data_IF_384078998779
#
_entry.id   IF_384078998779
#
_cell.length_a   1.000
_cell.length_b   1.000
_cell.length_c   1.000
_cell.angle_alpha   90.00
_cell.angle_beta   90.00
_cell.angle_gamma   90.00
#
_symmetry.space_group_name_H-M   'P 1'
#
loop_
_entity.id
_entity.type
_entity.pdbx_description
1 polymer ?
#
# COMPACT_ATOMS: atom_id res chain seq x y z
N UNK A 1 -19.05 17.61 -3.78
CA UNK A 1 -17.89 17.54 -4.00
C UNK A 1 -17.31 18.48 -2.64
N UNK A 2 -16.13 18.02 -2.41
CA UNK A 2 -15.20 18.60 -1.14
C UNK A 2 -13.82 18.78 -1.55
N UNK A 3 -13.66 19.16 -2.96
CA UNK A 3 -12.46 19.93 -3.08
C UNK A 3 -11.03 19.27 -2.57
N UNK A 4 -10.75 20.81 -2.53
CA UNK A 4 -8.98 20.88 -1.32
C UNK A 4 -9.27 20.85 -0.21
N UNK A 5 -10.22 20.72 0.34
CA UNK A 5 -10.61 20.58 2.23
C UNK A 5 -10.57 19.43 2.62
N UNK A 6 -9.73 19.39 3.86
CA UNK A 6 -9.74 18.43 4.71
C UNK A 6 -10.80 18.53 5.10
N UNK A 7 -11.16 16.78 5.07
CA UNK A 7 -12.26 15.65 5.32
C UNK A 7 -12.32 15.30 7.36
N UNK A 8 -10.90 14.39 7.27
CA UNK A 8 -10.91 13.88 8.11
C UNK A 8 -9.28 13.63 8.12
N UNK A 9 -8.66 14.05 9.73
CA UNK A 9 -6.81 13.55 9.76
C UNK A 9 -6.59 12.16 10.29
N UNK A 10 -7.41 11.55 10.84
CA UNK A 10 -7.17 10.13 11.31
C UNK A 10 -7.94 8.91 10.93
N UNK A 11 -7.53 8.65 8.78
CA UNK A 11 -7.77 7.17 8.51
C UNK A 11 -6.98 6.68 8.58
N UNK A 12 -7.26 5.29 9.03
CA UNK A 12 -6.34 4.40 8.88
C UNK A 12 -6.51 3.28 7.16
N UNK A 13 -5.58 3.85 6.24
CA UNK A 13 -5.24 3.31 5.57
C UNK A 13 -4.59 1.93 5.25
N UNK A 14 -4.30 1.26 6.11
CA UNK A 14 -3.54 0.30 6.33
C UNK A 14 -4.00 -1.34 7.02
N UNK A 15 -3.99 -2.31 6.24
CA UNK A 15 -4.93 -3.74 6.96
C UNK A 15 -3.98 -4.75 7.21
N UNK A 16 -4.32 -5.44 8.32
CA UNK A 16 -3.58 -6.95 8.13
C UNK A 16 -4.97 -8.02 7.43
N UNK A 17 -4.14 -8.87 6.95
CA UNK A 17 -4.93 -10.01 5.15
C UNK A 17 -4.40 -11.34 6.09
N UNK A 18 -5.17 -12.58 5.77
CA UNK A 18 -4.27 -13.83 5.60
C UNK A 18 -3.97 -14.01 7.26
N UNK A 19 -4.37 -13.87 8.45
CA UNK A 19 -4.31 -14.10 9.43
C UNK A 19 -3.43 -12.97 10.26
N UNK A 20 -3.24 -12.24 9.66
CA UNK A 20 -2.13 -11.31 10.06
C UNK A 20 -0.72 -11.17 9.59
N UNK A 21 -0.37 -12.49 8.59
CA UNK A 21 0.69 -12.51 7.72
C UNK A 21 0.92 -11.55 6.79
N UNK A 22 -0.49 -10.55 6.20
CA UNK A 22 0.05 -9.88 4.85
C UNK A 22 -0.76 -8.34 5.33
N UNK A 23 0.25 -7.77 5.16
CA UNK A 23 -0.28 -6.81 5.21
C UNK A 23 -0.40 -5.72 3.73
N UNK A 24 -1.80 -4.93 3.91
CA UNK A 24 -2.14 -4.40 2.56
C UNK A 24 -2.25 -2.88 2.84
N UNK A 25 -2.29 -1.87 2.30
CA UNK A 25 -2.63 -0.63 1.65
C UNK A 25 -2.92 -0.01 0.62
N UNK A 26 -3.86 0.57 0.62
CA UNK A 26 -4.70 1.25 -0.45
C UNK A 26 -4.73 2.86 -0.67
N UNK A 27 -4.61 3.34 -1.78
CA UNK A 27 -4.82 4.68 -2.18
C UNK A 27 -6.09 5.54 -2.92
N UNK A 28 -6.88 4.97 -2.59
CA UNK A 28 -8.08 5.36 -2.78
C UNK A 28 -9.57 5.78 -2.36
N UNK A 29 -10.76 5.60 -2.48
CA UNK A 29 -11.89 5.31 -1.90
C UNK A 29 -12.00 4.32 -0.58
N UNK A 30 -12.56 4.18 0.18
CA UNK A 30 -12.43 3.36 1.25
C UNK A 30 -13.59 2.36 0.67
N UNK A 31 -14.84 2.27 0.20
CA UNK A 31 -15.22 1.53 -0.81
C UNK A 31 -14.38 0.52 -1.50
N UNK A 32 -13.85 1.17 -1.89
CA UNK A 32 -12.97 0.14 -3.00
C UNK A 32 -12.23 -0.46 -2.54
N UNK A 33 -11.17 0.37 -1.39
CA UNK A 33 -10.34 -0.89 -0.79
C UNK A 33 -10.86 -2.08 -0.04
N UNK A 34 -12.16 -1.59 0.61
CA UNK A 34 -12.47 -2.92 0.94
C UNK A 34 -12.81 -4.07 0.26
N UNK A 35 -13.37 -3.82 -1.14
CA UNK A 35 -14.14 -4.92 -1.99
C UNK A 35 -12.50 -5.29 -2.23
N UNK A 36 -11.24 -4.60 -2.49
CA UNK A 36 -10.10 -5.16 -3.02
C UNK A 36 -9.50 -5.79 -1.83
N UNK A 37 -9.40 -5.39 -0.79
CA UNK A 37 -8.81 -6.60 0.40
C UNK A 37 -9.66 -7.95 0.24
N UNK A 38 -11.40 -7.65 0.54
CA UNK A 38 -11.74 -8.62 0.46
C UNK A 38 -11.68 -10.02 -0.77
N UNK A 39 -11.59 -9.60 -1.64
CA UNK A 39 -11.05 -10.02 -3.11
C UNK A 39 -9.63 -10.71 -2.80
N UNK A 40 -8.47 -10.04 -2.15
CA UNK A 40 -7.49 -10.15 -2.52
C UNK A 40 -7.42 -10.99 -0.93
N UNK A 41 -7.76 -10.94 -0.12
CA UNK A 41 -7.86 -12.49 1.05
C UNK A 41 -8.17 -13.59 0.46
N UNK A 42 -9.27 -13.34 -0.13
CA UNK A 42 -9.52 -14.63 -0.50
C UNK A 42 -8.63 -15.36 -1.44
N UNK A 43 -8.06 -14.54 -2.41
CA UNK A 43 -6.98 -15.23 -3.07
C UNK A 43 -5.78 -16.09 -2.72
N UNK A 44 -5.22 -14.84 -1.11
CA UNK A 44 -4.32 -15.26 -0.31
C UNK A 44 -5.29 -16.84 0.44
N UNK A 45 -6.17 -17.18 0.81
CA UNK A 45 -6.86 -18.47 1.01
C UNK A 45 -6.61 -19.20 -0.04
N UNK A 46 -7.16 -19.21 -1.21
CA UNK A 46 -6.90 -19.76 -2.57
C UNK A 46 -5.18 -20.72 -3.15
N UNK A 47 -4.21 -19.10 -2.62
CA UNK A 47 -3.07 -19.88 -2.72
C UNK A 47 -2.53 -20.30 -1.72
N UNK A 48 -2.72 -20.43 -0.43
CA UNK A 48 -1.90 -20.65 0.70
C UNK A 48 -1.24 -19.81 1.29
N UNK A 49 -1.51 -18.70 1.11
CA UNK A 49 -0.54 -17.66 1.75
C UNK A 49 0.43 -17.09 0.27
N UNK A 50 0.42 -17.49 -0.56
CA UNK A 50 1.72 -17.29 -1.42
C UNK A 50 1.28 -15.70 -2.21
N UNK A 51 2.08 -14.83 -1.48
CA UNK A 51 1.85 -13.79 -1.95
C UNK A 51 2.15 -13.27 -3.42
N UNK A 52 3.05 -13.72 -4.39
CA UNK A 52 3.24 -13.36 -5.86
C UNK A 52 1.89 -13.84 -6.74
N UNK A 53 1.29 -15.42 -6.29
CA UNK A 53 0.40 -15.51 -7.08
C UNK A 53 -0.76 -15.32 -6.98
N UNK A 54 -1.04 -14.87 -5.53
CA UNK A 54 -2.32 -14.24 -5.30
C UNK A 54 -2.32 -12.85 -5.87
N UNK A 55 -1.66 -12.19 -5.54
CA UNK A 55 -0.90 -10.75 -6.48
C UNK A 55 -1.91 -10.81 -7.67
N UNK A 56 -0.83 -11.71 -8.59
CA UNK A 56 -1.52 -11.89 -9.85
C UNK A 56 -2.50 -12.27 -10.30
N UNK A 57 -3.38 -13.07 -9.53
CA UNK A 57 -4.73 -13.44 -9.65
C UNK A 57 -5.38 -12.32 -9.67
N UNK A 58 -5.40 -11.41 -8.24
CA UNK A 58 -6.13 -10.12 -8.23
C UNK A 58 -6.16 -9.53 -9.60
N UNK A 59 -4.28 -9.24 -9.80
CA UNK A 59 -4.39 -7.95 -10.88
C UNK A 59 -5.25 -8.41 -12.36
N UNK A 60 -5.35 -9.85 -12.61
CA UNK A 60 -5.66 -10.61 -13.43
C UNK A 60 -7.73 -10.13 -13.08
N UNK A 61 -8.21 -10.36 -12.12
CA UNK A 61 -9.63 -9.98 -12.06
C UNK A 61 -9.94 -8.65 -12.01
N UNK A 62 -8.74 -8.24 -11.31
CA UNK A 62 -9.41 -6.20 -11.42
C UNK A 62 -9.42 -5.83 -12.79
N UNK A 63 -8.20 -6.20 -13.64
CA UNK A 63 -7.92 -5.60 -15.20
C UNK A 63 -9.35 -5.99 -15.76
N UNK A 64 -9.97 -7.23 -15.80
CA UNK A 64 -11.01 -7.73 -16.36
C UNK A 64 -12.45 -7.15 -15.82
N UNK A 65 -12.88 -6.74 -14.33
CA UNK A 65 -13.87 -6.50 -13.83
C UNK A 65 -14.22 -5.30 -14.66
N UNK A 66 -15.61 -5.25 -15.09
CA UNK A 66 -15.74 -3.75 -15.72
C UNK A 66 -15.81 -2.59 -14.88
N UNK A 67 -16.26 -2.87 -13.36
CA UNK A 67 -16.25 -1.80 -12.11
C UNK A 67 -14.84 -1.24 -12.05
N UNK A 68 -14.29 -2.61 -10.97
CA UNK A 68 -12.42 -1.92 -10.57
C UNK A 68 -11.67 -1.73 -11.62
N UNK A 69 -11.72 -2.13 -13.01
CA UNK A 69 -10.40 -1.76 -13.79
C UNK A 69 -10.70 0.12 -13.98
N UNK A 70 -11.59 0.75 -13.66
CA UNK A 70 -11.76 2.21 -13.58
C UNK A 70 -11.28 3.16 -12.63
N UNK A 71 -11.02 2.15 -11.73
CA UNK A 71 -9.74 2.98 -10.38
C UNK A 71 -9.08 3.08 -10.30
N UNK A 72 -8.33 4.06 -10.44
CA UNK A 72 -7.45 5.19 -10.35
C UNK A 72 -6.37 5.09 -9.52
N UNK A 73 -6.88 3.93 -8.44
CA UNK A 73 -5.69 3.60 -7.11
C UNK A 73 -4.93 2.67 -7.60
N UNK A 74 -3.94 2.41 -6.96
CA UNK A 74 -2.50 1.75 -6.67
C UNK A 74 -3.12 1.12 -5.02
N UNK A 75 -2.34 -0.60 -4.68
CA UNK A 75 -2.66 -1.10 -3.67
C UNK A 75 -1.22 -1.24 -3.66
N UNK A 76 -0.98 -1.75 -2.63
CA UNK A 76 0.85 -2.34 -1.63
C UNK A 76 -0.23 -3.33 -1.16
N UNK A 77 0.80 -4.68 -1.46
CA UNK A 77 0.95 -5.81 -0.44
C UNK A 77 2.07 -6.03 -0.14
N UNK A 78 2.37 -6.73 1.09
CA UNK A 78 3.52 -6.91 1.84
C UNK A 78 3.66 -8.00 2.73
N UNK A 79 4.44 -9.37 2.62
CA UNK A 79 4.37 -10.79 3.70
C UNK A 79 6.49 -10.40 4.04
N UNK A 80 6.42 -11.14 4.66
CA UNK A 80 7.75 -11.44 5.39
C UNK A 80 9.06 -11.16 4.42
N UNK A 81 8.41 -11.72 3.17
CA UNK A 81 9.53 -12.18 1.97
C UNK A 81 9.65 -11.20 0.54
N UNK A 82 8.67 -10.62 0.59
CA UNK A 82 8.08 -9.98 -0.65
C UNK A 82 6.97 -8.69 -0.22
N UNK A 83 7.42 -7.76 -1.05
CA UNK A 83 6.26 -6.46 -1.29
C UNK A 83 6.07 -6.01 -2.82
N UNK A 84 5.16 -5.92 -2.95
CA UNK A 84 4.55 -6.21 -4.72
C UNK A 84 3.33 -4.87 -4.73
N UNK A 85 3.40 -4.30 -5.72
CA UNK A 85 2.66 -2.92 -5.96
C UNK A 85 1.43 -3.45 -7.17
N UNK A 86 0.42 -3.15 -6.89
CA UNK A 86 -0.58 -3.82 -7.76
C UNK A 86 -1.36 -2.57 -8.42
N UNK A 87 -2.55 -2.28 -9.71
CA UNK A 87 -2.83 -1.49 -10.15
C UNK A 87 -4.07 -2.16 -11.14
N UNK A 88 -5.03 -1.70 -11.27
CA UNK A 88 -6.10 -1.74 -11.75
C UNK A 88 -5.96 -1.96 -13.21
N UNK A 89 -5.23 -1.72 -14.01
CA UNK A 89 -4.60 -1.93 -15.28
C UNK A 89 -3.91 -3.55 -15.51
N UNK A 90 -3.46 -4.14 -14.18
CA UNK A 90 -3.10 -5.47 -14.55
C UNK A 90 -1.79 -5.42 -13.94
N UNK A 91 -0.77 -4.71 -13.68
CA UNK A 91 0.43 -4.79 -12.99
C UNK A 91 0.50 -5.30 -11.75
N UNK A 92 1.84 -6.14 -11.63
CA UNK A 92 2.48 -6.64 -10.19
C UNK A 92 2.98 -5.95 -10.57
N UNK A 93 4.30 -5.48 -9.63
CA UNK A 93 5.32 -4.84 -9.85
C UNK A 93 6.10 -5.15 -8.39
N UNK A 94 7.51 -5.49 -8.00
CA UNK A 94 8.27 -5.92 -7.05
C UNK A 94 9.37 -4.83 -6.84
N UNK A 95 9.37 -3.80 -5.75
CA UNK A 95 10.26 -3.13 -5.73
C UNK A 95 12.00 -3.55 -5.74
N UNK A 96 13.02 -3.59 -6.52
CA UNK A 96 14.48 -3.76 -6.01
C UNK A 96 15.01 -3.41 -5.18
N UNK A 97 14.70 -2.56 -4.54
CA UNK A 97 15.16 -2.10 -2.92
C UNK A 97 14.47 -2.25 -1.77
N UNK A 98 13.31 -3.24 -1.77
CA UNK A 98 12.42 -3.79 -0.78
C UNK A 98 12.20 -2.26 0.35
N UNK A 99 11.54 -1.33 -0.70
CA UNK A 99 11.00 -0.28 -0.76
C UNK A 99 9.27 0.00 -1.62
N UNK A 100 8.32 0.73 -1.24
CA UNK A 100 7.12 1.16 -1.93
C UNK A 100 6.58 1.98 -1.53
N UNK A 101 6.01 3.01 -1.89
CA UNK A 101 5.32 3.79 -1.45
C UNK A 101 4.19 4.33 -3.18
N UNK A 102 3.06 4.67 -2.21
CA UNK A 102 1.73 4.81 -2.93
C UNK A 102 0.79 6.06 -2.30
N UNK A 103 0.41 6.71 -3.27
CA UNK A 103 -0.68 7.80 -2.93
C UNK A 103 0.28 9.23 -3.41
N UNK A 104 -0.35 10.56 -2.58
CA UNK A 104 0.08 11.56 -2.82
C UNK A 104 1.35 12.34 -2.31
N UNK A 105 1.47 11.77 -1.37
CA UNK A 105 3.19 12.10 -0.81
C UNK A 105 3.99 10.62 -1.02
N UNK A 106 3.51 9.93 -2.24
CA UNK A 106 4.41 8.68 -2.28
C UNK A 106 5.61 8.91 -2.86
N UNK A 107 6.03 9.52 -3.79
CA UNK A 107 7.03 10.08 -4.05
C UNK A 107 8.16 10.62 -3.20
N UNK A 108 7.79 11.62 -2.27
CA UNK A 108 8.46 12.30 -0.87
C UNK A 108 9.57 10.77 -0.37
N UNK A 109 8.02 10.16 0.07
CA UNK A 109 8.02 9.25 1.48
C UNK A 109 9.03 7.89 0.36
N UNK A 110 9.31 7.77 -0.49
CA UNK A 110 10.14 6.92 -1.04
C UNK A 110 11.11 7.33 -1.55
N UNK A 111 11.78 8.90 -1.81
CA UNK A 111 13.08 9.38 -1.50
C UNK A 111 14.00 9.27 0.06
N UNK A 112 12.80 9.42 0.53
CA UNK A 112 13.16 10.01 1.96
C UNK A 112 13.83 8.08 2.25
N UNK A 113 12.73 7.12 2.15
CA UNK A 113 12.84 6.04 3.21
C UNK A 113 14.25 5.36 2.40
N UNK A 114 14.19 5.56 0.94
CA UNK A 114 15.84 5.17 0.11
C UNK A 114 16.68 5.82 0.42
N UNK A 115 17.18 6.96 1.38
CA UNK A 115 17.80 7.88 1.22
C UNK A 115 18.04 6.84 3.15
N UNK A 116 17.22 6.86 3.89
CA UNK A 116 17.36 6.60 5.10
C UNK A 116 17.90 4.71 4.78
N UNK A 117 17.49 3.94 4.16
CA UNK A 117 18.06 2.84 3.88
C UNK A 117 19.38 2.74 3.85
N UNK A 118 19.79 3.45 2.83
CA UNK A 118 21.23 3.95 2.50
C UNK A 118 22.05 3.94 3.14
N UNK A 119 21.93 5.11 4.19
CA UNK A 119 23.02 5.46 4.91
C UNK A 119 22.57 5.63 6.22
N UNK A 120 21.69 4.45 7.40
CA UNK A 120 21.33 4.31 8.56
C UNK A 120 21.36 2.76 8.76
N UNK A 121 21.36 2.05 10.20
CA UNK A 121 20.87 1.52 10.77
C UNK A 121 19.46 1.37 11.38
N UNK A 122 18.43 2.21 11.05
CA UNK A 122 17.26 1.77 11.57
C UNK A 122 16.88 0.88 10.75
N UNK A 123 15.27 0.34 11.61
CA UNK A 123 14.66 -0.57 11.40
C UNK A 123 13.54 -0.13 10.93
N UNK A 124 12.82 -0.98 10.01
CA UNK A 124 12.08 -1.04 8.56
C UNK A 124 10.65 -0.26 9.34
N UNK A 125 10.68 -0.13 10.49
CA UNK A 125 9.33 0.82 11.33
C UNK A 125 10.22 2.34 11.52
N UNK A 126 11.30 2.16 11.54
CA UNK A 126 11.37 3.46 11.96
C UNK A 126 11.88 4.57 10.28
N UNK A 127 12.01 3.67 9.41
CA UNK A 127 12.18 3.86 7.97
C UNK A 127 10.64 4.36 7.79
N UNK A 128 10.14 3.41 7.53
CA UNK A 128 8.64 4.04 7.38
C UNK A 128 7.93 5.36 8.07
N UNK A 129 8.03 5.06 8.96
CA UNK A 129 7.91 6.16 10.07
C UNK A 129 8.49 7.59 9.59
N UNK A 130 9.75 7.59 9.85
CA UNK A 130 10.46 8.75 9.16
C UNK A 130 10.21 9.28 7.97
N UNK A 131 9.87 8.22 6.68
CA UNK A 131 10.00 8.69 5.47
C UNK A 131 8.60 9.38 5.41
N UNK A 132 7.21 9.06 6.42
CA UNK A 132 6.42 9.33 5.77
C UNK A 132 6.40 10.77 6.59
N UNK A 133 6.73 11.01 7.29
CA UNK A 133 6.90 12.74 8.12
C UNK A 133 7.58 13.29 7.18
N UNK A 134 8.28 13.00 6.79
CA UNK A 134 9.21 13.71 5.85
C UNK A 134 8.24 14.17 4.37
N UNK A 135 7.11 13.05 4.13
CA UNK A 135 6.26 13.23 2.88
C UNK A 135 5.21 14.35 3.73
N UNK A 136 5.18 14.11 5.03
CA UNK A 136 3.57 15.30 5.39
C UNK A 136 4.15 16.42 5.48
N UNK A 137 5.53 16.87 5.76
CA UNK A 137 6.09 18.42 5.42
C UNK A 137 5.80 18.96 4.40
N UNK A 138 6.05 18.13 3.24
CA UNK A 138 6.38 18.44 1.66
C UNK A 138 4.86 18.54 0.76
N UNK A 139 4.54 17.43 1.38
CA UNK A 139 2.90 17.13 0.63
C UNK A 139 1.39 17.80 1.02
N UNK A 140 1.04 18.93 0.91
CA UNK A 140 -0.08 19.27 1.39
C UNK A 140 -1.59 18.40 1.21
N UNK A 141 -1.49 17.00 0.95
CA UNK A 141 -2.38 15.73 0.33
C UNK A 141 -2.18 14.60 1.93
N UNK A 142 -0.82 15.11 2.64
CA UNK A 142 -0.25 14.03 3.45
C UNK A 142 -0.15 14.98 4.96
N UNK A 143 -0.02 13.71 5.90
CA UNK A 143 -0.16 14.83 7.34
C UNK A 143 0.48 13.69 8.37
N UNK A 144 0.72 14.24 9.77
CA UNK A 144 1.73 13.76 10.37
C UNK A 144 0.97 12.70 11.46
N UNK A 145 -0.30 12.52 10.90
CA UNK A 145 -0.95 11.25 11.93
C UNK A 145 -0.89 9.99 11.15
N UNK A 146 -0.31 9.21 11.55
CA UNK A 146 0.40 8.03 11.00
C UNK A 146 -0.63 6.76 12.16
N UNK A 147 -0.46 5.84 10.57
CA UNK A 147 -0.81 4.39 11.25
C UNK A 147 0.43 3.33 10.84
N UNK A 148 1.11 2.43 11.89
CA UNK A 148 2.65 2.04 11.48
C UNK A 148 1.76 0.77 12.10
N UNK A 149 2.06 -0.27 11.35
CA UNK A 149 1.72 -1.79 11.17
C UNK A 149 3.33 -2.30 10.95
N UNK A 150 3.41 -3.56 11.62
CA UNK A 150 4.49 -4.39 11.74
C UNK A 150 4.27 -6.28 11.33
N UNK A 151 4.62 -6.75 10.32
CA UNK A 151 4.60 -8.39 10.79
C UNK A 151 5.00 -8.35 12.02
N UNK A 152 5.16 -10.01 12.63
CA UNK A 152 5.86 -10.09 13.35
C UNK A 152 7.38 -10.84 12.68
#
# INVERSE_FOLDING_TARGET
SVGNTVMKHSASKVRRLYDGKVLAGFAGSTADAFTLFEKFDAKLQEFRGNLPRAAVALAKEWRTDRVLRRLEALMIVADQENILVLSGVGDVIEPDDGIAAIGSGGSFALAGGRALLRNTELDARAVAEKSLYLAAEICVYTNDRLTVEALP
#
